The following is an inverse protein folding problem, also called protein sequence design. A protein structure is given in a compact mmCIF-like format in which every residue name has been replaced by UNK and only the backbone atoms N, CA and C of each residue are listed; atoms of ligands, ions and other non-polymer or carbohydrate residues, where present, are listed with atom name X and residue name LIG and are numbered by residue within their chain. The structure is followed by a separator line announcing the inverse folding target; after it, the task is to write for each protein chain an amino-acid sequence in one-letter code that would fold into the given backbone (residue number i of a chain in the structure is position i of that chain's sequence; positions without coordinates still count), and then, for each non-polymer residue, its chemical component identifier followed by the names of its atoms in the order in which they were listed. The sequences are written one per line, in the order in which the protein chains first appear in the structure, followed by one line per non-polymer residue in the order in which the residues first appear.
data_IF_466820591447
#
_entry.id   IF_466820591447
#
_cell.length_a   1.000
_cell.length_b   1.000
_cell.length_c   1.000
_cell.angle_alpha   90.00
_cell.angle_beta   90.00
_cell.angle_gamma   90.00
#
_symmetry.space_group_name_H-M   'P 1'
#
loop_
_entity.id
_entity.type
_entity.pdbx_description
1 polymer ?
#
# COMPACT_ATOMS: atom_id res chain seq x y z
N UNK A 1 16.64 -18.08 11.02
CA UNK A 1 15.98 -17.33 9.82
C UNK A 1 17.30 -17.63 8.66
N UNK A 2 16.57 -18.19 7.63
CA UNK A 2 17.53 -19.03 6.61
C UNK A 2 17.26 -17.45 5.55
N UNK A 3 18.59 -16.78 5.09
CA UNK A 3 18.31 -15.91 4.64
C UNK A 3 18.77 -16.41 2.91
N UNK A 4 18.52 -16.10 1.88
CA UNK A 4 18.41 -16.76 0.70
C UNK A 4 19.33 -16.74 0.08
N UNK A 5 21.03 -17.01 0.70
CA UNK A 5 22.22 -17.13 0.36
C UNK A 5 22.47 -18.97 0.40
N UNK A 6 22.30 -19.20 -1.03
CA UNK A 6 22.23 -20.51 -1.38
C UNK A 6 21.25 -21.69 -0.65
N UNK A 7 19.75 -21.53 -0.88
CA UNK A 7 19.07 -22.89 -0.88
C UNK A 7 18.77 -23.51 -2.05
N UNK A 8 19.04 -25.05 -1.73
CA UNK A 8 18.26 -25.50 -3.68
C UNK A 8 16.75 -26.23 -2.85
N UNK A 9 16.02 -26.23 -4.04
CA UNK A 9 14.73 -26.63 -3.47
C UNK A 9 15.47 -28.33 -3.96
N UNK A 10 14.28 -29.36 -2.99
CA UNK A 10 14.72 -30.39 -3.35
C UNK A 10 13.63 -31.02 -4.61
N UNK A 11 13.93 -31.91 -5.36
CA UNK A 11 13.54 -31.95 -6.82
C UNK A 11 12.17 -32.36 -6.71
N UNK A 12 11.70 -33.33 -5.42
CA UNK A 12 10.41 -33.83 -5.32
C UNK A 12 9.83 -32.09 -5.26
N UNK A 13 10.42 -31.08 -4.56
CA UNK A 13 9.00 -29.85 -4.53
C UNK A 13 9.14 -29.45 -5.38
N UNK A 14 10.05 -29.56 -6.60
CA UNK A 14 9.46 -28.88 -8.38
C UNK A 14 8.54 -30.08 -8.89
N UNK A 15 8.66 -31.37 -8.40
CA UNK A 15 7.88 -32.04 -9.52
C UNK A 15 6.65 -32.01 -8.82
N UNK A 16 6.42 -32.19 -7.07
CA UNK A 16 4.81 -31.62 -6.92
C UNK A 16 4.16 -30.47 -7.22
N UNK A 17 5.01 -29.51 -7.91
CA UNK A 17 4.37 -28.46 -8.19
C UNK A 17 3.39 -28.43 -9.52
N UNK A 18 2.42 -28.21 -8.97
CA UNK A 18 1.47 -27.72 -10.21
C UNK A 18 1.56 -26.84 -11.21
N UNK A 19 1.97 -25.39 -10.35
CA UNK A 19 2.27 -24.23 -10.80
C UNK A 19 2.94 -23.69 -10.12
N UNK A 20 3.38 -22.75 -10.48
CA UNK A 20 4.23 -21.42 -10.08
C UNK A 20 3.81 -20.84 -8.37
N UNK A 21 2.44 -21.07 -8.05
CA UNK A 21 1.96 -20.57 -6.62
C UNK A 21 2.18 -21.79 -5.75
N UNK A 22 2.69 -22.79 -6.15
CA UNK A 22 3.18 -24.05 -4.69
C UNK A 22 4.53 -24.34 -4.70
N UNK A 23 5.62 -23.22 -5.59
CA UNK A 23 6.14 -23.12 -4.88
C UNK A 23 6.80 -22.38 -3.62
N UNK A 24 7.82 -22.53 -2.89
CA UNK A 24 8.14 -22.13 -1.79
C UNK A 24 7.79 -20.28 -1.88
N UNK A 25 7.30 -19.61 -0.82
CA UNK A 25 6.99 -18.11 -1.05
C UNK A 25 7.92 -17.40 0.11
N UNK A 26 7.97 -16.05 0.30
CA UNK A 26 8.35 -15.35 0.97
C UNK A 26 6.85 -15.49 1.84
N UNK A 27 7.57 -16.13 3.22
CA UNK A 27 6.66 -16.27 5.06
C UNK A 27 6.16 -17.93 4.91
N UNK A 28 6.36 -18.62 4.22
CA UNK A 28 5.99 -19.80 3.85
C UNK A 28 7.23 -20.92 4.96
N UNK A 29 6.75 -21.83 5.98
CA UNK A 29 6.89 -22.66 6.59
C UNK A 29 7.42 -23.80 5.82
N UNK A 30 8.61 -23.69 5.79
CA UNK A 30 9.41 -24.92 5.19
C UNK A 30 10.08 -26.04 6.06
N UNK A 31 9.60 -27.70 5.77
CA UNK A 31 10.96 -28.40 6.20
C UNK A 31 12.22 -28.24 5.36
N UNK A 32 13.09 -28.15 6.07
CA UNK A 32 14.29 -28.17 6.07
C UNK A 32 15.42 -29.39 6.08
N UNK A 33 16.00 -30.14 5.39
CA UNK A 33 17.16 -31.11 5.60
C UNK A 33 18.74 -30.41 5.65
N UNK A 34 19.49 -30.25 6.59
CA UNK A 34 20.38 -29.74 6.60
C UNK A 34 21.45 -30.58 6.95
N UNK A 35 22.22 -30.67 6.02
CA UNK A 35 23.60 -31.65 5.60
C UNK A 35 24.18 -31.96 6.87
N UNK A 36 25.05 -33.09 7.15
CA UNK A 36 26.18 -32.61 8.26
C UNK A 36 26.89 -31.65 8.78
N UNK A 37 27.33 -30.83 7.66
CA UNK A 37 27.89 -29.67 7.87
C UNK A 37 27.27 -28.08 7.81
N UNK A 38 26.16 -28.12 7.86
CA UNK A 38 24.97 -27.28 7.73
C UNK A 38 25.36 -26.14 6.67
N UNK A 39 26.71 -26.37 5.24
CA UNK A 39 26.72 -25.55 4.01
C UNK A 39 25.30 -25.97 3.34
N UNK A 40 24.83 -27.02 3.06
CA UNK A 40 23.48 -26.98 2.32
C UNK A 40 22.39 -27.18 2.92
N UNK A 41 21.92 -26.45 2.45
CA UNK A 41 20.16 -26.28 3.12
C UNK A 41 19.27 -26.74 1.79
N UNK A 42 18.58 -27.73 2.11
CA UNK A 42 17.74 -28.50 1.58
C UNK A 42 16.00 -27.94 1.33
N UNK A 43 14.97 -27.27 0.61
CA UNK A 43 13.80 -27.28 1.36
C UNK A 43 13.29 -28.77 0.54
N UNK A 44 12.92 -29.65 1.50
CA UNK A 44 12.12 -30.96 1.17
C UNK A 44 10.82 -30.64 1.33
N UNK A 45 9.80 -29.73 1.65
CA UNK A 45 8.58 -29.68 1.56
C UNK A 45 7.83 -28.17 2.20
N UNK A 46 6.70 -27.71 1.67
CA UNK A 46 6.22 -26.58 1.67
C UNK A 46 5.42 -26.89 2.52
N UNK A 47 4.69 -26.23 3.96
CA UNK A 47 4.21 -27.08 4.95
C UNK A 47 2.65 -26.09 4.34
N UNK A 48 1.36 -26.33 5.24
CA UNK A 48 -0.18 -25.62 4.42
C UNK A 48 0.01 -24.08 4.92
N UNK A 49 -0.60 -23.21 3.92
CA UNK A 49 -0.59 -21.79 4.10
C UNK A 49 -1.68 -21.96 4.94
N UNK A 50 -2.02 -20.57 6.00
CA UNK A 50 -2.87 -19.86 6.51
C UNK A 50 -3.84 -18.64 5.82
N UNK A 51 -2.44 -17.84 5.63
CA UNK A 51 -2.85 -16.99 4.42
C UNK A 51 -2.17 -17.04 2.91
N UNK A 52 -2.54 -16.51 1.83
CA UNK A 52 -1.58 -16.01 1.11
C UNK A 52 -2.42 -15.19 -0.16
N UNK A 53 -1.12 -13.75 -0.19
CA UNK A 53 -1.41 -12.65 -1.15
C UNK A 53 -0.47 -13.80 -2.44
N UNK A 54 -1.40 -13.13 -3.57
CA UNK A 54 -1.23 -13.81 -4.81
C UNK A 54 -1.47 -12.60 -5.69
N UNK A 55 -0.64 -12.39 -6.89
CA UNK A 55 -1.39 -11.91 -8.18
C UNK A 55 -1.41 -12.54 -9.63
N UNK A 56 -2.01 -12.17 -10.23
CA UNK A 56 -1.92 -12.89 -11.84
C UNK A 56 -0.55 -12.22 -12.29
N UNK A 57 0.18 -13.35 -12.92
CA UNK A 57 1.43 -12.02 -13.75
C UNK A 57 1.24 -12.19 -14.96
N UNK A 58 1.98 -10.39 -15.10
CA UNK A 58 1.48 -9.90 -16.36
C UNK A 58 1.95 -10.59 -17.51
N UNK A 59 1.16 -10.99 -18.36
CA UNK A 59 0.99 -11.69 -19.53
C UNK A 59 0.01 -12.77 -20.40
N UNK A 60 0.49 -13.84 -20.99
CA UNK A 60 -0.78 -14.40 -21.57
C UNK A 60 -0.79 -16.15 -20.53
N UNK A 61 0.15 -15.80 -19.35
CA UNK A 61 -0.62 -17.31 -19.24
C UNK A 61 -1.58 -16.85 -17.49
N UNK A 62 -2.66 -17.22 -17.01
CA UNK A 62 -2.94 -17.30 -16.13
C UNK A 62 -2.83 -17.58 -14.75
N UNK A 63 -0.95 -17.58 -14.40
CA UNK A 63 -0.75 -18.23 -13.57
C UNK A 63 -0.29 -17.19 -12.18
N UNK A 64 -0.67 -17.63 -11.37
CA UNK A 64 -1.28 -17.01 -10.04
C UNK A 64 0.30 -17.09 -9.65
N UNK A 65 1.71 -15.58 -8.91
CA UNK A 65 2.14 -15.87 -7.68
C UNK A 65 1.98 -15.54 -6.98
N UNK A 66 2.72 -15.84 -5.88
CA UNK A 66 2.43 -16.13 -4.40
C UNK A 66 3.48 -14.37 -4.12
N UNK A 67 3.08 -13.63 -3.62
CA UNK A 67 4.01 -12.50 -3.24
C UNK A 67 4.31 -12.60 -1.15
N UNK A 68 3.16 -12.93 -0.88
CA UNK A 68 3.54 -13.39 0.43
C UNK A 68 2.70 -14.22 1.23
N UNK A 69 2.81 -15.54 1.71
CA UNK A 69 2.36 -16.36 2.61
C UNK A 69 2.71 -16.43 4.15
N UNK A 70 1.40 -16.66 5.31
CA UNK A 70 1.11 -17.04 6.43
C UNK A 70 1.28 -15.33 7.11
N UNK A 71 0.91 -14.31 6.76
CA UNK A 71 0.44 -13.03 7.30
C UNK A 71 -0.60 -13.49 8.08
N UNK A 72 -0.19 -12.96 9.38
CA UNK A 72 -1.66 -12.91 10.38
C UNK A 72 -2.35 -11.29 10.12
N UNK A 73 -1.90 -10.65 10.25
CA UNK A 73 -2.19 -9.36 10.02
C UNK A 73 -1.71 -8.25 8.61
N UNK A 74 -2.62 -7.53 8.04
CA UNK A 74 -2.46 -6.59 7.16
C UNK A 74 -2.59 -5.39 7.48
N UNK A 75 -1.71 -4.52 7.98
CA UNK A 75 -2.00 -3.28 8.29
C UNK A 75 -2.14 -2.08 6.98
N UNK A 76 -3.53 -1.95 6.28
CA UNK A 76 -3.90 -0.58 6.03
C UNK A 76 -3.34 0.79 6.30
N UNK A 77 -2.52 1.14 6.18
CA UNK A 77 -1.99 2.86 6.56
C UNK A 77 -2.59 3.53 5.32
N UNK A 78 -3.71 4.80 6.00
CA UNK A 78 -4.15 5.81 5.30
C UNK A 78 -3.97 7.22 6.09
N UNK A 79 -4.35 8.52 5.53
CA UNK A 79 -4.66 9.46 6.18
C UNK A 79 -5.91 9.84 6.32
N UNK A 80 -6.56 10.77 7.39
CA UNK A 80 -7.77 11.06 7.19
C UNK A 80 -8.19 12.15 5.89
N UNK A 81 -7.60 12.39 4.44
CA UNK A 81 -7.76 13.12 4.21
C UNK A 81 -7.69 12.88 2.15
N UNK A 82 -6.45 13.43 1.88
CA UNK A 82 -6.18 13.12 0.31
C UNK A 82 -6.05 11.80 -0.05
N UNK A 83 -5.72 10.90 1.30
CA UNK A 83 -5.52 9.50 0.44
C UNK A 83 -6.97 8.79 1.61
N UNK A 84 -7.67 9.10 2.21
CA UNK A 84 -8.88 9.03 2.30
C UNK A 84 -9.87 8.52 1.27
N UNK A 85 -10.04 7.60 0.64
CA UNK A 85 -10.91 6.99 -0.35
C UNK A 85 -11.44 6.09 0.61
N UNK A 86 -12.62 5.89 0.46
CA UNK A 86 -14.06 5.15 0.86
C UNK A 86 -13.83 3.08 0.20
N UNK A 87 -13.93 3.47 -1.23
CA UNK A 87 -13.95 2.75 -1.58
C UNK A 87 -12.51 1.53 -1.92
N UNK A 88 -11.36 2.44 -1.96
CA UNK A 88 -10.33 1.92 -1.72
C UNK A 88 -9.74 0.94 -0.65
N UNK A 89 -10.29 1.81 0.53
CA UNK A 89 -10.21 0.76 1.70
C UNK A 89 -11.25 0.12 1.53
N UNK A 90 -12.57 -0.14 1.23
CA UNK A 90 -13.17 -1.24 1.09
C UNK A 90 -12.87 -2.66 0.30
N UNK A 91 -11.65 -2.24 -0.98
CA UNK A 91 -10.93 -3.14 -1.87
C UNK A 91 -10.19 -3.88 -1.23
N UNK A 92 -9.22 -3.04 -0.17
CA UNK A 92 -8.20 -3.54 0.93
C UNK A 92 -8.74 -4.46 2.11
N UNK A 93 -9.48 -3.66 2.29
CA UNK A 93 -10.25 -4.76 3.44
C UNK A 93 -10.63 -6.19 2.66
N UNK A 94 -11.68 -6.20 1.89
CA UNK A 94 -11.93 -7.35 1.08
C UNK A 94 -10.97 -8.18 0.90
N UNK A 95 -9.75 -7.62 0.03
CA UNK A 95 -8.85 -8.90 -0.87
C UNK A 95 -8.08 -9.49 1.04
N UNK A 96 -8.24 -8.54 1.77
CA UNK A 96 -6.99 -9.00 3.31
C UNK A 96 -8.13 -10.02 3.50
N UNK A 97 -9.29 -10.00 3.95
CA UNK A 97 -10.11 -11.04 4.24
C UNK A 97 -10.29 -11.91 3.55
N UNK A 98 -10.28 -11.82 2.21
CA UNK A 98 -10.10 -13.08 1.21
C UNK A 98 -9.04 -13.92 1.19
N UNK A 99 -7.64 -13.20 1.61
CA UNK A 99 -6.69 -13.63 1.51
C UNK A 99 -6.44 -14.49 3.28
N UNK A 100 -7.15 -14.57 3.87
CA UNK A 100 -7.31 -15.26 5.36
C UNK A 100 -6.83 -14.63 6.09
N UNK A 101 -5.86 -13.39 6.24
CA UNK A 101 -5.35 -12.72 7.47
C UNK A 101 -6.39 -10.93 7.91
N UNK A 102 -6.20 -11.10 9.16
CA UNK A 102 -7.02 -9.64 9.88
C UNK A 102 -6.47 -8.48 9.43
N UNK A 103 -7.54 -7.37 8.81
CA UNK A 103 -7.33 -6.47 8.58
C UNK A 103 -7.11 -5.32 9.99
N UNK A 104 -6.22 -4.70 9.94
CA UNK A 104 -6.18 -3.59 10.91
C UNK A 104 -5.54 -2.15 10.20
N UNK A 105 -6.68 -1.19 10.08
CA UNK A 105 -6.32 0.41 9.70
C UNK A 105 -5.28 1.22 10.56
N UNK A 106 -4.78 1.81 10.14
CA UNK A 106 -3.72 3.06 10.82
C UNK A 106 -4.28 4.25 10.02
N UNK A 107 -5.18 4.81 10.62
CA UNK A 107 -5.47 6.34 10.22
C UNK A 107 -4.33 7.05 10.47
N UNK A 108 -3.61 7.08 9.93
CA UNK A 108 -2.06 7.98 10.51
C UNK A 108 -1.86 10.00 10.46
N UNK A 109 -1.37 10.25 10.81
CA UNK A 109 -1.14 11.92 10.65
C UNK A 109 -1.95 12.35 10.94
N UNK A 110 -3.21 11.59 12.32
CA UNK A 110 -4.00 12.80 12.81
C UNK A 110 -3.45 14.21 13.20
N UNK A 111 -2.45 14.02 13.67
CA UNK A 111 -1.68 15.47 14.24
C UNK A 111 -2.10 16.73 13.48
N UNK A 112 -2.30 16.28 11.66
CA UNK A 112 -2.52 17.57 11.19
C UNK A 112 -3.84 17.51 11.04
N UNK A 113 -4.64 17.09 11.63
CA UNK A 113 -6.51 17.10 11.20
C UNK A 113 -7.01 17.67 12.60
N UNK A 114 -8.16 17.91 12.61
CA UNK A 114 -9.33 18.39 13.52
C UNK A 114 -9.71 17.17 14.27
N UNK A 115 -9.81 17.18 15.33
CA UNK A 115 -9.97 15.66 16.35
C UNK A 115 -11.63 15.00 15.19
N UNK A 116 -12.58 16.05 15.52
CA UNK A 116 -13.47 15.63 15.06
C UNK A 116 -13.85 15.01 13.31
N UNK A 117 -12.64 15.92 12.40
CA UNK A 117 -12.34 15.06 11.25
C UNK A 117 -11.62 14.21 11.30
N UNK A 118 -10.94 13.23 12.07
CA UNK A 118 -10.47 12.26 12.51
C UNK A 118 -11.14 10.97 13.16
N UNK A 119 -12.37 11.57 13.57
CA UNK A 119 -13.54 10.61 14.52
C UNK A 119 -14.04 10.19 13.31
N UNK A 120 -15.13 11.29 12.21
CA UNK A 120 -15.49 10.95 11.13
C UNK A 120 -15.04 10.35 10.26
N UNK A 121 -13.60 10.56 9.65
CA UNK A 121 -13.42 9.10 9.04
C UNK A 121 -12.99 7.70 9.80
N UNK A 122 -12.67 7.49 10.77
CA UNK A 122 -12.47 6.30 11.77
C UNK A 122 -14.26 5.59 11.69
N UNK A 123 -14.69 6.57 12.24
CA UNK A 123 -16.60 5.86 12.02
C UNK A 123 -17.01 5.22 10.53
N UNK A 124 -16.67 6.40 9.53
CA UNK A 124 -16.78 5.23 7.65
C UNK A 124 -15.91 4.87 7.42
N UNK A 125 -14.89 4.30 8.15
CA UNK A 125 -13.93 2.98 7.81
C UNK A 125 -14.76 1.99 9.19
N UNK A 126 -15.56 2.38 9.93
CA UNK A 126 -16.16 1.44 11.26
C UNK A 126 -16.86 0.63 10.23
N UNK A 127 -18.20 1.26 9.35
CA UNK A 127 -19.28 1.47 9.19
C UNK A 127 -18.56 0.82 7.90
N UNK A 128 -17.42 0.76 7.22
CA UNK A 128 -17.39 0.08 6.00
C UNK A 128 -16.76 -1.66 6.28
N UNK A 129 -16.22 -1.69 7.40
CA UNK A 129 -15.83 -3.14 7.80
C UNK A 129 -15.98 -3.16 9.60
N UNK A 130 -16.61 -4.41 9.67
CA UNK A 130 -17.01 -5.13 10.83
C UNK A 130 -16.00 -5.42 11.68
N UNK A 131 -15.32 -5.70 10.72
CA UNK A 131 -14.23 -7.14 11.45
C UNK A 131 -12.79 -6.25 11.12
N UNK A 132 -12.59 -5.29 10.86
CA UNK A 132 -11.47 -4.44 10.74
C UNK A 132 -11.36 -3.39 11.87
N UNK A 133 -10.20 -3.75 12.61
CA UNK A 133 -9.65 -2.73 13.95
C UNK A 133 -9.09 -1.13 13.41
N UNK A 134 -9.65 -0.49 13.39
CA UNK A 134 -9.68 0.96 12.86
C UNK A 134 -8.74 1.89 14.06
N UNK A 135 -7.36 2.54 14.35
CA UNK A 135 -6.86 3.13 15.10
C UNK A 135 -6.33 4.39 14.38
N UNK A 136 -6.58 5.33 14.94
CA UNK A 136 -6.31 6.71 15.30
C UNK A 136 -5.13 7.36 15.57
N UNK A 137 -4.12 7.16 14.59
CA UNK A 137 -2.41 7.55 14.68
C UNK A 137 -1.83 8.56 14.40
N UNK A 138 -0.66 8.89 14.89
CA UNK A 138 0.40 9.57 14.12
C UNK A 138 1.37 9.08 14.13
N UNK A 139 2.52 8.64 13.15
CA UNK A 139 3.72 8.05 13.61
C UNK A 139 4.49 9.49 14.35
N UNK A 140 4.15 10.67 13.44
CA UNK A 140 5.94 11.67 14.32
C UNK A 140 5.26 12.11 15.64
N UNK A 141 3.92 11.57 16.25
CA UNK A 141 4.11 11.65 18.01
C UNK A 141 3.76 10.41 18.45
N UNK A 142 4.72 9.48 17.43
CA UNK A 142 4.86 8.04 17.99
C UNK A 142 3.74 7.43 18.44
N UNK A 143 2.37 7.76 18.38
CA UNK A 143 1.10 7.36 18.79
C UNK A 143 0.39 6.09 17.77
N UNK A 144 1.31 5.96 16.48
CA UNK A 144 1.21 4.60 15.65
C UNK A 144 2.01 3.43 16.33
N UNK A 145 2.90 3.40 16.67
CA UNK A 145 4.12 2.33 16.88
C UNK A 145 3.41 1.77 18.67
N UNK A 146 2.65 2.63 19.13
CA UNK A 146 2.35 1.82 20.14
C UNK A 146 1.06 0.74 20.05
N UNK A 147 0.19 1.67 19.48
CA UNK A 147 -1.07 0.43 18.67
C UNK A 147 -0.08 -0.86 17.94
N UNK A 148 0.50 -0.71 16.95
CA UNK A 148 1.35 -1.74 16.61
C UNK A 148 2.02 -2.52 17.19
N UNK A 149 2.73 -2.55 18.09
CA UNK A 149 3.46 -3.45 19.81
C UNK A 149 2.33 -3.70 20.20
N UNK A 150 1.13 -3.39 20.39
CA UNK A 150 0.00 -4.41 20.87
C UNK A 150 -0.46 -5.85 19.96
N UNK A 151 -0.19 -5.15 18.51
CA UNK A 151 -0.31 -6.83 17.72
C UNK A 151 1.08 -7.68 17.71
N UNK A 152 2.21 -7.27 17.73
CA UNK A 152 3.39 -8.10 17.64
C UNK A 152 4.11 -8.61 18.50
N UNK A 153 3.43 -9.96 18.59
CA UNK A 153 3.66 -11.14 19.86
C UNK A 153 4.50 -11.73 18.42
N UNK A 154 5.74 -12.65 19.77
CA UNK A 154 6.01 -13.46 18.93
C UNK A 154 5.45 -14.33 17.75
N UNK A 155 5.79 -14.82 17.11
CA UNK A 155 5.29 -15.66 15.79
C UNK A 155 4.00 -14.83 15.07
N UNK A 156 3.90 -13.56 15.37
CA UNK A 156 2.78 -12.71 14.32
C UNK A 156 3.71 -12.12 13.30
N UNK A 157 2.97 -12.43 12.29
CA UNK A 157 3.25 -12.13 11.05
C UNK A 157 2.73 -10.83 10.68
N UNK A 158 3.22 -9.42 10.24
CA UNK A 158 2.83 -8.40 9.73
C UNK A 158 3.39 -7.87 8.42
N UNK A 159 2.57 -7.26 7.94
CA UNK A 159 2.76 -6.36 6.80
C UNK A 159 2.13 -5.03 6.60
N UNK A 160 2.57 -4.13 6.18
CA UNK A 160 2.30 -2.68 6.22
C UNK A 160 1.80 -2.20 4.11
N UNK A 161 0.36 -2.03 4.43
CA UNK A 161 -0.11 -1.70 2.41
C UNK A 161 -0.46 -0.21 2.47
N UNK A 162 -0.64 0.48 1.73
CA UNK A 162 -1.47 1.69 1.74
C UNK A 162 -0.65 3.23 0.69
N UNK A 163 -1.24 4.13 0.47
CA UNK A 163 -0.27 4.79 -0.93
C UNK A 163 1.01 5.16 -0.14
N UNK A 164 1.32 5.71 -1.26
CA UNK A 164 2.61 6.58 -1.08
C UNK A 164 2.69 7.70 -0.16
N UNK A 165 3.62 8.14 0.74
CA UNK A 165 3.57 9.23 2.00
C UNK A 165 2.83 9.20 2.65
N UNK A 166 2.01 8.32 3.24
CA UNK A 166 0.83 8.23 4.17
C UNK A 166 1.57 7.55 5.29
N UNK A 167 3.29 7.32 5.52
CA UNK A 167 4.10 7.16 6.51
C UNK A 167 4.29 5.39 6.90
N UNK A 168 3.44 4.76 5.82
CA UNK A 168 4.44 3.63 5.83
C UNK A 168 5.95 3.18 6.68
N UNK A 169 6.37 3.78 5.63
CA UNK A 169 8.73 3.90 6.00
C UNK A 169 8.87 4.26 7.45
N UNK A 170 7.78 5.65 7.62
CA UNK A 170 8.13 6.17 8.88
C UNK A 170 8.33 4.78 10.59
N UNK A 171 6.91 4.70 10.23
CA UNK A 171 6.35 3.00 11.02
C UNK A 171 7.44 2.02 10.96
N UNK A 172 7.87 1.88 9.54
CA UNK A 172 8.50 0.66 9.16
C UNK A 172 9.96 0.71 10.53
N UNK A 173 10.37 2.02 9.89
CA UNK A 173 11.42 2.40 10.96
C UNK A 173 11.34 2.30 12.25
N UNK A 174 10.63 2.75 12.66
CA UNK A 174 10.13 2.72 13.97
C UNK A 174 10.12 1.59 14.73
N UNK A 175 9.49 0.56 14.40
CA UNK A 175 9.45 -0.78 14.19
C UNK A 175 10.80 -1.62 14.50
N UNK A 176 11.86 -1.30 13.86
CA UNK A 176 13.09 -1.88 13.33
C UNK A 176 14.01 -1.32 14.56
N UNK A 177 13.34 0.22 15.29
CA UNK A 177 14.67 0.80 16.09
C UNK A 177 15.52 1.41 15.37
N UNK A 178 15.10 2.09 14.10
CA UNK A 178 16.45 3.03 13.48
C UNK A 178 15.69 3.66 11.93
N UNK A 179 16.94 4.77 11.37
CA UNK A 179 16.36 4.22 10.55
C UNK A 179 16.96 3.30 8.84
N UNK A 180 15.84 2.59 8.93
CA UNK A 180 16.13 0.91 8.05
C UNK A 180 15.77 1.46 6.86
N UNK A 181 15.10 2.63 6.37
CA UNK A 181 15.08 2.95 5.02
C UNK A 181 15.00 4.48 5.03
N UNK A 182 15.58 4.90 4.16
CA UNK A 182 15.60 6.14 3.61
C UNK A 182 14.36 6.89 3.97
N UNK A 183 14.14 7.45 4.37
CA UNK A 183 12.87 8.35 4.55
C UNK A 183 13.13 9.87 3.40
N UNK A 184 13.12 9.85 2.35
CA UNK A 184 13.35 11.33 1.69
C UNK A 184 12.17 11.71 1.81
N UNK A 185 11.74 13.31 2.02
CA UNK A 185 10.67 13.77 1.72
C UNK A 185 10.56 13.82 0.28
N UNK A 186 8.99 14.11 0.56
CA UNK A 186 8.59 14.03 -1.16
C UNK A 186 9.10 14.21 -2.40
N UNK A 187 10.10 13.62 -3.39
CA UNK A 187 10.81 14.69 -4.30
C UNK A 187 9.88 15.02 -5.55
N UNK A 188 9.18 15.97 -5.29
CA UNK A 188 8.13 16.61 -5.84
C UNK A 188 8.87 16.97 -7.48
N UNK A 189 9.94 16.53 -7.86
CA UNK A 189 10.23 16.66 -9.59
C UNK A 189 10.50 15.80 -10.89
N UNK A 190 10.10 14.60 -10.40
CA UNK A 190 10.18 13.56 -11.28
C UNK A 190 9.38 12.55 -11.18
N UNK A 191 8.60 12.11 -10.62
CA UNK A 191 7.00 11.36 -10.73
C UNK A 191 7.58 10.00 -10.41
N UNK A 192 8.89 9.54 -10.54
CA UNK A 192 9.38 8.12 -10.90
C UNK A 192 10.11 8.00 -10.32
N UNK A 193 9.73 7.77 -8.34
CA UNK A 193 11.28 7.05 -7.54
C UNK A 193 11.82 5.74 -8.38
N UNK A 194 13.22 6.29 -8.32
CA UNK A 194 14.21 4.53 -8.58
C UNK A 194 13.94 3.69 -7.48
N UNK A 195 13.20 3.37 -7.10
CA UNK A 195 13.34 2.74 -6.00
C UNK A 195 14.13 1.30 -6.29
N UNK A 196 15.40 1.36 -5.82
CA UNK A 196 16.02 0.20 -5.75
C UNK A 196 16.37 -0.04 -4.19
N UNK A 197 14.71 -1.08 -4.01
CA UNK A 197 15.38 -1.42 -2.79
C UNK A 197 15.08 -3.15 -3.35
N UNK A 198 15.84 -3.90 -3.72
CA UNK A 198 15.76 -5.28 -4.34
C UNK A 198 15.73 -6.08 -3.38
N UNK A 199 15.94 -6.45 -1.95
CA UNK A 199 15.80 -7.61 -1.27
C UNK A 199 15.77 -7.03 0.17
N UNK A 200 14.15 -6.82 0.60
CA UNK A 200 13.81 -7.40 1.69
C UNK A 200 12.72 -8.59 1.87
N UNK A 201 12.77 -9.27 2.45
CA UNK A 201 11.61 -10.40 2.64
C UNK A 201 11.03 -10.71 3.58
N UNK A 202 11.55 -10.79 4.56
CA UNK A 202 10.99 -11.37 6.00
C UNK A 202 12.05 -10.73 7.12
N UNK A 203 11.57 -9.95 8.13
CA UNK A 203 12.43 -9.30 9.26
C UNK A 203 12.08 -9.61 10.72
N UNK A 204 12.95 -10.32 10.95
CA UNK A 204 12.54 -10.38 13.29
C UNK A 204 12.59 -9.09 13.35
N UNK A 205 11.40 -8.47 14.12
CA UNK A 205 11.14 -7.69 15.03
C UNK A 205 12.04 -7.62 16.28
N UNK A 206 12.38 -6.46 16.63
CA UNK A 206 13.56 -6.27 18.38
C UNK A 206 12.44 -6.38 19.59
N UNK A 207 11.26 -5.98 19.32
CA UNK A 207 10.50 -6.49 20.24
C UNK A 207 9.62 -7.59 20.32
N UNK A 208 9.15 -8.27 18.91
CA UNK A 208 8.69 -9.52 18.85
C UNK A 208 7.67 -9.47 17.41
N UNK A 209 7.60 -10.91 17.01
CA UNK A 209 6.53 -10.37 15.59
C UNK A 209 7.78 -10.27 14.49
N UNK A 210 7.26 -10.39 13.21
CA UNK A 210 8.16 -10.52 12.12
C UNK A 210 7.12 -9.62 11.16
N UNK A 211 8.41 -8.57 10.52
CA UNK A 211 7.64 -7.90 9.24
C UNK A 211 8.04 -8.08 8.03
N UNK A 212 6.64 -8.49 7.02
CA UNK A 212 6.99 -9.10 5.69
C UNK A 212 7.11 -7.39 4.95
N UNK A 213 8.12 -6.85 4.17
CA UNK A 213 8.18 -5.43 3.44
C UNK A 213 8.99 -5.68 2.33
N UNK A 214 8.23 -6.37 1.23
CA UNK A 214 8.58 -6.74 -0.32
C UNK A 214 8.08 -6.31 -1.44
N UNK A 215 8.97 -5.49 -2.35
CA UNK A 215 7.88 -5.00 -3.33
C UNK A 215 6.44 -5.30 -3.72
N UNK A 216 6.79 -7.23 -3.90
CA UNK A 216 5.31 -7.43 -4.17
C UNK A 216 3.50 -6.98 -3.58
N UNK A 217 4.14 -6.89 -1.84
CA UNK A 217 3.20 -6.52 -0.83
C UNK A 217 2.59 -5.12 -1.60
N UNK A 218 3.78 -4.19 -2.10
CA UNK A 218 3.67 -3.00 -2.32
C UNK A 218 2.21 -3.01 -3.82
N UNK A 219 2.44 -3.96 -4.37
CA UNK A 219 1.87 -4.28 -5.80
C UNK A 219 0.44 -4.40 -5.20
N UNK A 220 -0.16 -4.80 -3.95
CA UNK A 220 -1.54 -4.79 -3.69
C UNK A 220 -2.16 -3.36 -3.49
N UNK A 221 -1.27 -2.83 -3.25
CA UNK A 221 -1.74 -0.91 -3.65
C UNK A 221 -2.25 -0.84 -5.05
N UNK A 222 -1.03 -1.62 -5.68
CA UNK A 222 -1.32 -1.33 -7.65
C UNK A 222 -2.41 -1.81 -7.83
N UNK A 223 -2.98 -2.71 -7.39
CA UNK A 223 -4.57 -3.68 -7.38
C UNK A 223 -6.14 -2.74 -7.10
N UNK A 224 -5.73 -1.75 -6.58
CA UNK A 224 -6.29 -0.97 -5.57
C UNK A 224 -6.11 0.37 -6.06
N UNK A 225 -5.23 1.12 -7.08
CA UNK A 225 -5.15 2.17 -7.31
C UNK A 225 -5.30 2.36 -8.76
N UNK A 226 -5.32 3.56 -9.10
CA UNK A 226 -6.25 4.41 -10.26
C UNK A 226 -5.94 3.81 -11.33
N UNK A 227 -3.93 3.61 -11.39
CA UNK A 227 -3.54 3.50 -12.36
C UNK A 227 -4.59 2.10 -13.13
N UNK A 228 -4.17 0.98 -12.74
CA UNK A 228 -4.58 -0.67 -12.43
C UNK A 228 -6.09 -0.33 -12.66
N UNK A 229 -7.13 0.34 -12.45
CA UNK A 229 -8.26 0.80 -13.05
C UNK A 229 -8.45 1.17 -13.87
N UNK A 230 -7.06 2.37 -14.74
CA UNK A 230 -7.41 2.62 -16.11
C UNK A 230 -6.52 1.54 -16.96
N UNK A 231 -5.80 0.72 -16.55
CA UNK A 231 -5.43 -0.79 -17.35
C UNK A 231 -6.60 -1.74 -17.89
N UNK A 232 -7.65 -2.11 -16.49
CA UNK A 232 -9.04 -2.61 -17.00
C UNK A 232 -9.51 -1.53 -17.83
N UNK A 233 -9.71 -0.61 -18.77
CA UNK A 233 -10.19 -0.08 -19.66
C UNK A 233 -9.58 0.31 -20.84
N UNK A 234 -8.07 -0.27 -20.60
CA UNK A 234 -7.35 0.53 -21.82
C UNK A 234 -7.29 0.10 -23.29
N UNK A 235 -8.05 -0.78 -23.58
CA UNK A 235 -9.24 -0.55 -24.46
C UNK A 235 -9.91 0.42 -25.01
N UNK A 236 -10.28 1.29 -23.76
CA UNK A 236 -11.55 2.94 -23.72
C UNK A 236 -10.33 4.40 -24.14
N UNK A 237 -9.30 3.41 -23.12
CA UNK A 237 -8.04 4.89 -23.09
C UNK A 237 -7.43 4.66 -24.59
N UNK A 238 -7.33 3.73 -25.44
CA UNK A 238 -6.23 3.87 -26.48
C UNK A 238 -7.67 4.11 -27.77
N UNK A 239 -8.75 4.69 -27.69
CA UNK A 239 -10.10 5.14 -28.33
C UNK A 239 -9.81 6.55 -27.45
N UNK A 240 -9.78 6.63 -26.23
CA UNK A 240 -9.69 8.27 -25.51
C UNK A 240 -8.68 8.90 -26.24
N UNK A 241 -7.36 8.46 -26.92
CA UNK A 241 -6.23 8.81 -27.24
C UNK A 241 -6.25 9.16 -29.01
N UNK A 242 -6.87 8.88 -29.85
CA UNK A 242 -7.73 9.06 -31.23
C UNK A 242 -8.69 10.32 -30.82
N UNK A 243 -9.40 10.38 -30.00
CA UNK A 243 -9.92 11.48 -29.94
C UNK A 243 -9.42 13.07 -30.36
N UNK A 244 -10.32 13.77 -30.99
CA UNK A 244 -9.87 14.89 -31.81
C UNK A 244 -9.21 16.02 -30.65
N UNK A 245 -9.72 15.55 -29.62
CA UNK A 245 -8.82 16.66 -28.63
C UNK A 245 -8.44 16.11 -27.02
N UNK A 246 -7.58 16.71 -26.92
CA UNK A 246 -6.77 16.32 -25.95
C UNK A 246 -7.48 16.28 -24.23
N UNK A 247 -8.43 17.30 -24.38
CA UNK A 247 -9.50 17.84 -23.33
C UNK A 247 -10.72 17.48 -23.55
N UNK A 248 -10.89 15.93 -24.31
CA UNK A 248 -12.03 15.68 -24.53
C UNK A 248 -12.90 15.23 -23.20
N UNK A 249 -14.47 15.38 -22.77
CA UNK A 249 -14.59 14.97 -21.93
C UNK A 249 -15.53 13.62 -22.16
N UNK A 250 -15.70 13.36 -23.29
CA UNK A 250 -16.31 11.41 -23.43
C UNK A 250 -17.76 12.01 -23.28
N UNK A 251 -18.30 13.00 -23.24
CA UNK A 251 -19.98 13.65 -22.44
C UNK A 251 -20.70 14.60 -23.84
N UNK A 252 -20.63 13.74 -24.91
CA UNK A 252 -20.98 14.47 -26.46
C UNK A 252 -20.00 15.57 -27.08
N UNK A 253 -18.94 15.62 -26.79
CA UNK A 253 -17.82 16.10 -27.87
C UNK A 253 -18.04 15.84 -29.09
N UNK A 254 -17.84 16.99 -30.09
CA UNK A 254 -17.95 16.50 -31.58
C UNK A 254 -16.55 15.93 -31.78
N UNK A 255 -17.03 15.05 -32.35
CA UNK A 255 -15.60 13.93 -33.04
C UNK A 255 -14.37 12.93 -31.68
N UNK A 256 -15.69 13.02 -30.76
CA UNK A 256 -15.18 11.93 -29.16
C UNK A 256 -15.46 10.75 -30.17
N UNK A 257 -13.99 9.95 -30.50
CA UNK A 257 -13.70 8.22 -31.30
C UNK A 257 -14.67 7.71 -30.08
N UNK A 258 -14.66 7.60 -28.61
CA UNK A 258 -15.56 6.90 -27.67
C UNK A 258 -17.24 6.77 -28.26
N UNK A 259 -17.34 8.04 -28.38
CA UNK A 259 -18.89 7.86 -28.94
C UNK A 259 -19.49 7.25 -29.93
N UNK A 260 -18.20 7.25 -31.30
CA UNK A 260 -18.60 6.44 -32.68
C UNK A 260 -18.45 4.77 -32.24
N UNK A 261 -17.44 4.80 -31.15
CA UNK A 261 -17.68 3.38 -31.04
C UNK A 261 -18.54 2.83 -30.54
N UNK A 262 -19.07 3.65 -29.46
CA UNK A 262 -20.82 2.81 -29.16
C UNK A 262 -21.40 2.89 -29.93
N UNK A 263 -21.79 4.27 -31.27
CA UNK A 263 -22.98 3.98 -31.93
C UNK A 263 -22.47 3.02 -33.43
N UNK A 264 -21.32 2.70 -33.43
CA UNK A 264 -20.88 1.37 -34.35
C UNK A 264 -20.56 0.02 -33.52
N UNK A 265 -21.09 0.14 -32.49
CA UNK A 265 -21.43 -1.28 -31.84
C UNK A 265 -19.80 -1.60 -31.31
N UNK A 266 -18.96 -1.25 -31.61
CA UNK A 266 -17.45 -1.57 -31.47
C UNK A 266 -17.03 -1.40 -29.84
N UNK A 267 -18.06 -0.58 -28.95
CA UNK A 267 -17.61 -0.48 -27.65
C UNK A 267 -18.90 -0.85 -27.17
N UNK A 268 -19.18 -1.43 -25.66
CA UNK A 268 -20.41 -1.91 -25.39
C UNK A 268 -20.56 -0.68 -23.89
N UNK A 269 -22.31 -0.08 -24.43
CA UNK A 269 -22.64 0.95 -23.62
C UNK A 269 -22.45 0.93 -22.42
N UNK A 270 -22.43 -0.09 -21.18
CA UNK A 270 -22.32 -0.59 -20.10
C UNK A 270 -21.01 -0.35 -19.64
N UNK A 271 -20.05 -0.90 -21.04
CA UNK A 271 -18.42 -0.93 -20.71
C UNK A 271 -18.14 1.07 -20.71
N UNK A 272 -19.20 1.87 -21.30
CA UNK A 272 -18.87 2.96 -21.71
C UNK A 272 -19.54 4.06 -20.47
N UNK A 273 -20.25 3.74 -20.18
CA UNK A 273 -21.04 4.41 -18.94
C UNK A 273 -20.01 3.60 -17.37
N UNK A 274 -19.64 2.68 -17.05
CA UNK A 274 -18.81 2.35 -16.36
C UNK A 274 -17.34 3.14 -16.33
N UNK A 275 -16.70 3.02 -17.72
CA UNK A 275 -15.75 4.51 -17.92
C UNK A 275 -15.91 5.80 -17.65
N UNK A 276 -16.89 6.44 -17.65
CA UNK A 276 -17.76 7.66 -17.56
C UNK A 276 -17.40 8.08 -15.77
N UNK A 277 -18.31 7.03 -14.84
CA UNK A 277 -17.85 6.74 -14.02
C UNK A 277 -16.39 6.89 -13.42
N UNK A 278 -15.51 6.42 -13.74
CA UNK A 278 -14.35 6.41 -13.27
C UNK A 278 -13.59 7.84 -13.75
N UNK A 279 -13.78 8.22 -14.82
CA UNK A 279 -13.32 9.48 -15.36
C UNK A 279 -13.61 10.68 -13.71
N UNK A 280 -14.99 10.55 -13.63
CA UNK A 280 -15.59 11.53 -12.30
C UNK A 280 -15.00 11.09 -10.97
N UNK A 281 -15.44 10.18 -10.86
CA UNK A 281 -14.63 9.68 -9.49
C UNK A 281 -12.54 10.11 -9.53
N UNK A 282 -12.27 10.05 -10.58
CA UNK A 282 -10.16 10.19 -10.77
C UNK A 282 -10.49 11.66 -10.46
N UNK A 283 -11.19 12.88 -11.38
CA UNK A 283 -11.52 14.03 -11.23
C UNK A 283 -11.58 14.85 -9.99
N UNK A 284 -12.75 14.04 -9.42
CA UNK A 284 -12.98 14.11 -7.87
C UNK A 284 -11.80 14.11 -6.91
N UNK A 285 -11.32 13.12 -7.39
CA UNK A 285 -10.10 12.53 -6.12
C UNK A 285 -8.93 13.39 -6.64
N UNK A 286 -8.75 14.05 -7.35
CA UNK A 286 -7.15 14.99 -8.13
C UNK A 286 -7.53 16.26 -7.61
N UNK A 287 -9.15 16.78 -7.55
CA UNK A 287 -9.97 18.12 -6.99
C UNK A 287 -9.61 18.17 -5.41
N UNK A 288 -10.10 17.18 -4.96
CA UNK A 288 -9.54 16.67 -3.17
C UNK A 288 -8.56 16.94 -2.97
N UNK A 289 -7.52 16.12 -3.88
CA UNK A 289 -5.71 16.52 -3.47
C UNK A 289 -5.18 17.69 -3.50
N UNK A 290 -5.75 18.62 -4.55
CA UNK A 290 -5.36 20.05 -4.90
C UNK A 290 -5.05 20.90 -4.17
N UNK A 291 -7.20 20.94 -3.61
CA UNK A 291 -7.27 21.51 -2.37
C UNK A 291 -6.51 21.18 -1.39
N UNK A 292 -6.73 20.14 -0.70
CA UNK A 292 -6.17 19.42 0.62
C UNK A 292 -4.32 20.10 0.58
N UNK A 293 -3.45 19.34 -0.68
CA UNK A 293 -2.17 20.46 -1.01
C UNK A 293 -2.12 21.56 -0.25
N UNK A 294 -2.98 22.51 -1.06
CA UNK A 294 -2.95 23.46 -0.79
C UNK A 294 -3.33 24.12 1.13
N UNK A 295 -4.29 23.43 1.42
CA UNK A 295 -5.02 23.91 2.68
C UNK A 295 -3.74 23.36 3.92
N UNK A 296 -2.84 22.13 3.73
CA UNK A 296 -2.20 21.16 4.43
C UNK A 296 -1.16 22.84 4.48
N UNK A 297 -0.43 22.82 3.50
CA UNK A 297 0.19 23.99 3.29
C UNK A 297 0.34 25.31 3.80
N UNK A 298 -1.35 25.71 3.95
CA UNK A 298 -2.04 27.08 4.38
C UNK A 298 -1.28 26.76 6.08
N UNK A 299 -2.01 25.52 6.54
CA UNK A 299 -2.05 25.19 7.25
C UNK A 299 -0.97 25.28 8.46
N UNK A 300 -0.09 24.61 7.55
CA UNK A 300 2.01 24.49 8.28
C UNK A 300 2.13 25.68 8.44
N UNK A 301 1.76 27.03 6.80
CA UNK A 301 2.89 28.47 6.90
C UNK A 301 1.39 29.19 8.21
N UNK A 302 1.03 28.88 8.66
CA UNK A 302 0.25 29.43 9.63
C UNK A 302 0.68 29.08 10.73
N UNK A 303 0.79 28.05 11.04
CA UNK A 303 1.13 27.20 12.42
C UNK A 303 2.84 27.64 12.33
N UNK A 304 3.34 27.55 11.22
CA UNK A 304 4.96 28.27 11.71
C UNK A 304 5.20 29.61 11.81
N UNK A 305 4.26 30.24 11.01
CA UNK A 305 3.86 31.82 11.78
C UNK A 305 3.86 31.95 13.05
N UNK A 306 2.58 31.29 13.36
CA UNK A 306 2.09 31.21 14.83
C UNK A 306 3.38 30.25 15.98
N UNK A 307 4.30 29.60 15.50
CA UNK A 307 5.38 29.42 16.53
C UNK A 307 6.54 30.30 16.55
N UNK A 308 6.84 31.25 14.90
CA UNK A 308 7.49 32.13 15.35
C UNK A 308 7.34 33.58 15.84
N UNK A 309 6.15 33.51 16.17
CA UNK A 309 5.62 34.73 17.14
C UNK A 309 5.79 34.67 18.51
N UNK A 310 5.46 33.46 19.00
CA UNK A 310 5.73 32.61 20.45
C UNK A 310 7.03 32.71 20.79
N UNK A 311 7.96 33.47 21.86
CA UNK A 311 9.31 33.40 22.53
C UNK A 311 9.79 32.65 22.89
N UNK A 312 8.71 31.56 23.64
CA UNK A 312 8.82 29.84 23.60
C UNK A 312 9.39 29.08 23.06
N UNK A 313 8.04 28.93 22.15
CA UNK A 313 7.94 28.69 21.03
C UNK A 313 9.59 28.92 19.56
N UNK A 314 9.77 30.10 19.56
CA UNK A 314 11.22 30.46 18.89
C UNK A 314 12.57 30.19 19.70
N UNK A 315 12.54 29.93 20.97
CA UNK A 315 13.43 28.90 21.40
C UNK A 315 13.81 27.43 21.08
N UNK A 316 12.63 27.09 21.44
CA UNK A 316 12.59 25.67 20.70
C UNK A 316 12.42 25.19 19.43
N UNK A 317 12.35 25.80 18.20
CA UNK A 317 12.88 25.99 16.71
C UNK A 317 14.04 26.10 16.43
N UNK A 318 14.88 27.13 17.15
CA UNK A 318 15.92 27.28 17.35
C UNK A 318 17.28 26.35 18.11
N UNK A 319 16.16 25.67 18.48
CA UNK A 319 17.14 24.60 19.04
C UNK A 319 16.96 23.35 18.29
N UNK A 320 15.65 22.81 17.74
CA UNK A 320 15.85 22.12 16.46
C UNK A 320 16.80 22.39 15.48
N UNK A 321 16.57 23.76 15.24
CA UNK A 321 17.79 23.65 13.76
C UNK A 321 18.98 23.98 14.10
N UNK A 322 19.10 23.86 15.20
CA UNK A 322 20.88 23.80 15.52
C UNK A 322 21.23 22.38 16.04
N UNK A 323 20.10 21.20 15.97
CA UNK A 323 20.22 19.89 16.29
C UNK A 323 20.74 19.86 17.57
N UNK A 324 20.12 20.75 18.64
CA UNK A 324 20.13 20.46 20.24
C UNK A 324 19.11 19.87 20.85
N UNK A 325 18.12 19.13 20.02
CA UNK A 325 17.23 18.26 20.84
C UNK A 325 17.52 16.55 20.39
#
# INVERSE_FOLDING_TARGET
MVTTRSQRLGGKVWHDAENDADLPSVGDWVALDRGENCDEVIIRERLPRFSRFSRKMPGKSAQEQVLAANVDIVVVVTDPGADFNLRRMERYLTLIERCGARPVVLLNKADLFPEKHCMNAAEELRNLSRVAEIHTTSAKECRGLDVLRGYLKPGVTITLVGSSGVGKSTLVNQLLGGEWQETSEVNEVTGRGRHTTSHRELVVLPEGGLLIDNPGVREIQMWTDEFTLRESFADVDDLAAQCRFTDCKHEGDTGCVIQLAVEEGSLDPDRYQSYLRLEEEIEELNRRRQKRRMATERWAKRNRRVKARNLADRIELEKEERGEA
#
